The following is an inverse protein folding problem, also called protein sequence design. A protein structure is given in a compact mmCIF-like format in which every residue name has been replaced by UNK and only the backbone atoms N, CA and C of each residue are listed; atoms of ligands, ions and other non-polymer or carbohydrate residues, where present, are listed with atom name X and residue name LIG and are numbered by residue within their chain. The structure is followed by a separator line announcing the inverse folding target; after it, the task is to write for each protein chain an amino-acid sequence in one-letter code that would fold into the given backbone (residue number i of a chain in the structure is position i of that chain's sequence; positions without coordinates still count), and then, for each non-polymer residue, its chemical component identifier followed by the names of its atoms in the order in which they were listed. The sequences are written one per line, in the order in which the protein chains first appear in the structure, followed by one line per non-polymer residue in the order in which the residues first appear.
data_IF_611186922863
#
_entry.id   IF_611186922863
#
_cell.length_a   1.000
_cell.length_b   1.000
_cell.length_c   1.000
_cell.angle_alpha   90.00
_cell.angle_beta   90.00
_cell.angle_gamma   90.00
#
_symmetry.space_group_name_H-M   'P 1'
#
loop_
_entity.id
_entity.type
_entity.pdbx_description
1 polymer ?
#
# COMPACT_ATOMS: atom_id res chain seq x y z
N UNK A 1 1.31 -15.18 -13.92
CA UNK A 1 1.15 -15.16 -12.61
C UNK A 1 0.69 -13.14 -12.12
N UNK A 2 -0.11 -13.21 -11.50
CA UNK A 2 0.02 -11.59 -10.84
C UNK A 2 0.43 -11.62 -9.56
N UNK A 3 1.58 -10.18 -9.45
CA UNK A 3 1.78 -9.84 -8.36
C UNK A 3 1.17 -9.30 -7.66
N UNK A 4 1.36 -9.25 -6.10
CA UNK A 4 -0.13 -8.43 -5.14
C UNK A 4 0.99 -7.65 -4.35
N UNK A 5 0.44 -6.74 -4.09
CA UNK A 5 0.79 -5.53 -3.30
C UNK A 5 0.75 -5.09 -1.97
N UNK A 6 1.05 -4.95 -0.91
CA UNK A 6 0.90 -4.08 0.23
C UNK A 6 1.17 -2.78 -0.03
N UNK A 7 0.03 -2.08 0.36
CA UNK A 7 0.45 -0.46 0.12
C UNK A 7 -0.17 -0.06 1.32
N UNK A 8 0.61 0.98 1.92
CA UNK A 8 -0.06 2.03 3.06
C UNK A 8 -0.60 3.76 2.87
N UNK A 9 -1.51 4.09 2.84
CA UNK A 9 -1.42 5.09 2.85
C UNK A 9 -1.69 6.21 3.85
N UNK A 10 -1.21 7.24 3.59
CA UNK A 10 -1.67 8.76 4.52
C UNK A 10 -3.12 8.93 4.32
N UNK A 11 -3.69 9.00 5.49
CA UNK A 11 -5.12 9.46 5.51
C UNK A 11 -5.41 10.70 6.18
N UNK A 12 -6.12 11.37 6.20
CA UNK A 12 -6.93 12.37 6.76
C UNK A 12 -7.47 11.94 8.23
N UNK A 13 -7.06 13.15 8.65
CA UNK A 13 -7.24 12.69 10.54
C UNK A 13 -5.36 12.52 10.98
N UNK A 14 -4.49 12.43 9.91
CA UNK A 14 -3.17 11.87 10.47
C UNK A 14 -3.19 10.22 10.72
N UNK A 15 -3.62 9.58 9.80
CA UNK A 15 -3.74 8.29 10.32
C UNK A 15 -3.26 7.05 9.37
N UNK A 16 -3.16 6.04 9.08
CA UNK A 16 -2.96 5.03 7.78
C UNK A 16 -3.41 4.20 8.05
N UNK A 17 -4.05 3.85 6.57
CA UNK A 17 -4.65 2.59 6.04
C UNK A 17 -3.36 1.75 4.95
N UNK A 18 -3.46 0.18 5.66
CA UNK A 18 -2.50 -0.98 4.97
C UNK A 18 -3.47 -1.87 4.46
N UNK A 19 -3.05 -1.90 2.84
CA UNK A 19 -4.38 -2.68 2.38
C UNK A 19 -3.52 -4.01 1.32
N UNK A 20 -3.88 -4.81 0.84
CA UNK A 20 -3.65 -5.26 -0.31
C UNK A 20 -4.10 -5.41 -1.76
N UNK A 21 -3.65 -5.64 -2.52
CA UNK A 21 -4.19 -5.27 -4.06
C UNK A 21 -3.25 -5.58 -5.15
N UNK A 22 -3.88 -6.30 -6.59
CA UNK A 22 -3.39 -6.32 -7.75
C UNK A 22 -2.87 -5.23 -8.55
N UNK A 23 -3.24 -3.81 -8.41
CA UNK A 23 -3.54 -2.85 -8.57
C UNK A 23 -3.32 -1.71 -7.81
N UNK A 24 -2.40 -1.31 -7.31
CA UNK A 24 -2.19 0.03 -6.63
C UNK A 24 -2.70 1.24 -6.74
N UNK A 25 -3.05 1.55 -7.90
CA UNK A 25 -3.40 3.18 -8.52
C UNK A 25 -4.98 2.80 -8.66
N UNK A 26 -5.70 1.66 -9.40
CA UNK A 26 -7.00 1.48 -9.35
C UNK A 26 -7.57 1.21 -7.82
N UNK A 27 -7.00 0.73 -6.81
CA UNK A 27 -7.32 0.47 -5.44
C UNK A 27 -7.42 1.75 -4.70
N UNK A 28 -6.31 2.77 -5.10
CA UNK A 28 -5.81 3.99 -4.56
C UNK A 28 -7.60 4.83 -4.86
N UNK A 29 -7.50 5.11 -6.50
CA UNK A 29 -8.97 5.37 -6.60
C UNK A 29 -10.27 5.34 -5.92
N UNK A 30 -10.00 3.78 -5.78
CA UNK A 30 -11.76 3.67 -5.21
C UNK A 30 -11.84 4.00 -3.90
N UNK A 31 -10.51 4.20 -2.55
CA UNK A 31 -10.58 4.55 -1.55
C UNK A 31 -11.05 5.80 -1.58
N UNK A 32 -10.39 6.45 -2.77
CA UNK A 32 -10.47 8.44 -3.06
C UNK A 32 -11.81 8.74 -3.09
N UNK A 33 -12.40 7.75 -3.90
CA UNK A 33 -13.57 8.20 -4.32
C UNK A 33 -14.44 7.60 -3.20
N UNK A 34 -14.55 6.94 -2.22
CA UNK A 34 -15.61 6.49 -1.14
C UNK A 34 -15.81 5.06 -1.27
N UNK A 35 -15.43 4.30 -2.69
CA UNK A 35 -15.80 2.99 -2.90
C UNK A 35 -15.26 1.85 -1.87
N UNK A 36 -14.25 2.18 -1.21
CA UNK A 36 -12.54 1.40 -0.92
C UNK A 36 -13.23 1.18 0.19
N UNK A 37 -12.70 0.79 1.00
CA UNK A 37 -12.95 0.43 2.83
C UNK A 37 -13.81 1.45 3.34
N UNK A 38 -14.44 0.41 4.21
CA UNK A 38 -15.13 1.88 5.11
C UNK A 38 -14.41 2.66 6.18
N UNK A 39 -13.24 2.24 6.40
CA UNK A 39 -12.44 3.36 6.68
C UNK A 39 -11.91 4.14 6.06
N UNK A 40 -11.91 3.79 4.85
CA UNK A 40 -11.08 5.30 3.97
C UNK A 40 -12.53 5.82 3.35
N UNK A 41 -13.92 5.62 3.95
CA UNK A 41 -14.78 6.78 3.55
C UNK A 41 -15.02 7.56 4.69
N UNK A 42 -14.69 7.00 5.85
CA UNK A 42 -14.25 8.22 7.17
C UNK A 42 -13.06 9.01 6.75
N UNK A 43 -11.98 7.96 6.33
CA UNK A 43 -10.68 9.05 6.61
C UNK A 43 -9.85 8.56 5.54
N UNK A 44 -10.60 9.68 4.15
CA UNK A 44 -10.19 9.24 2.75
C UNK A 44 -8.45 9.55 2.55
N UNK A 45 -7.58 9.09 1.65
CA UNK A 45 -6.71 8.64 1.20
C UNK A 45 -5.81 10.27 0.79
N UNK A 46 -4.93 11.03 1.72
CA UNK A 46 -4.18 11.82 0.68
C UNK A 46 -3.01 11.39 0.28
N UNK A 47 -2.56 10.40 0.46
CA UNK A 47 -1.33 10.18 -0.47
C UNK A 47 -1.17 8.77 0.15
N UNK A 48 0.00 7.76 -1.21
CA UNK A 48 0.33 6.83 -1.01
C UNK A 48 1.53 6.87 -0.01
N UNK A 49 1.80 6.10 1.06
CA UNK A 49 3.13 6.33 1.90
C UNK A 49 4.30 5.45 1.24
N UNK A 50 3.73 4.36 1.46
CA UNK A 50 4.38 2.98 0.56
C UNK A 50 3.82 1.71 -0.32
N UNK A 51 4.21 1.42 -0.64
CA UNK A 51 4.19 0.22 -1.30
C UNK A 51 5.37 -1.02 -1.32
N UNK A 52 5.25 -2.50 -1.22
CA UNK A 52 5.62 -3.16 -1.81
C UNK A 52 5.49 -4.63 -2.57
N UNK A 53 6.13 -5.56 -3.52
CA UNK A 53 5.49 -5.72 -4.10
C UNK A 53 5.93 -7.46 -3.59
N UNK A 54 5.05 -8.38 -3.61
CA UNK A 54 4.85 -9.67 -2.90
C UNK A 54 4.74 -10.56 -3.76
N UNK A 55 5.47 -11.73 -3.79
CA UNK A 55 5.41 -12.81 -5.24
C UNK A 55 4.00 -13.38 -4.69
N UNK A 56 2.76 -13.28 -4.26
CA UNK A 56 1.64 -14.00 -4.62
C UNK A 56 0.77 -13.13 -3.17
N UNK A 57 -0.61 -13.88 -3.10
CA UNK A 57 -1.67 -13.10 -2.15
C UNK A 57 -1.45 -14.09 -0.55
N UNK A 58 -1.24 -14.77 -0.95
CA UNK A 58 -0.65 -15.48 0.73
C UNK A 58 0.40 -14.41 1.63
N UNK A 59 1.87 -14.27 0.15
CA UNK A 59 2.71 -13.42 1.09
C UNK A 59 2.23 -11.98 1.25
N UNK A 60 1.11 -11.52 0.20
CA UNK A 60 1.35 -9.93 0.82
C UNK A 60 0.19 -10.16 1.89
N UNK A 61 -0.65 -11.17 2.26
CA UNK A 61 -1.71 -11.07 3.44
C UNK A 61 -1.09 -11.29 4.71
N UNK A 62 0.23 -11.55 4.78
CA UNK A 62 1.23 -12.19 5.62
C UNK A 62 1.66 -10.70 5.94
N UNK A 63 2.10 -9.93 4.93
CA UNK A 63 2.50 -8.79 5.54
C UNK A 63 1.67 -7.57 5.41
N UNK A 64 0.81 -7.53 5.34
CA UNK A 64 -0.52 -6.75 5.72
C UNK A 64 -0.91 -6.97 7.10
N UNK A 65 -1.28 -8.37 7.29
CA UNK A 65 -1.11 -8.38 9.24
C UNK A 65 -0.03 -8.26 9.49
N UNK A 66 0.87 -8.47 9.20
CA UNK A 66 2.06 -7.98 10.41
C UNK A 66 1.86 -6.22 10.79
N UNK A 67 1.73 -5.73 9.44
CA UNK A 67 2.22 -4.27 9.59
C UNK A 67 0.80 -3.84 10.76
N UNK A 68 -0.31 -4.40 10.12
CA UNK A 68 -1.14 -3.90 11.28
C UNK A 68 -1.34 -4.34 12.70
N UNK A 69 -0.86 -6.26 12.73
CA UNK A 69 -1.22 -6.42 14.28
C UNK A 69 0.00 -6.02 15.01
N UNK A 70 1.41 -5.87 14.67
CA UNK A 70 2.41 -5.88 15.47
C UNK A 70 3.10 -4.54 15.00
N UNK A 71 2.93 -3.74 14.50
CA UNK A 71 3.58 -2.11 14.67
C UNK A 71 2.62 -1.04 15.10
N UNK A 72 3.18 -0.31 16.03
CA UNK A 72 2.33 1.10 16.63
C UNK A 72 2.66 1.99 15.37
N UNK A 73 1.89 3.16 15.76
CA UNK A 73 2.20 3.99 14.99
C UNK A 73 3.48 4.47 15.00
N UNK A 74 4.37 5.10 15.81
CA UNK A 74 5.39 5.66 15.49
C UNK A 74 6.78 4.22 14.82
N UNK A 75 5.89 3.08 14.93
CA UNK A 75 6.73 1.92 14.00
C UNK A 75 6.81 2.09 12.74
N UNK A 76 5.28 1.85 11.99
CA UNK A 76 4.92 2.42 11.03
C UNK A 76 5.23 3.49 10.11
N UNK A 77 5.48 4.99 11.26
CA UNK A 77 6.32 6.04 10.52
C UNK A 77 7.81 5.51 9.97
N UNK A 78 8.14 5.28 11.30
CA UNK A 78 9.37 4.75 10.55
C UNK A 78 9.65 3.77 9.54
N UNK A 79 8.89 2.56 9.74
CA UNK A 79 9.10 1.82 8.51
C UNK A 79 8.68 2.75 6.84
N UNK A 80 7.80 3.72 7.21
CA UNK A 80 7.14 4.51 5.80
C UNK A 80 8.97 4.90 5.37
N UNK A 81 9.32 5.38 6.29
CA UNK A 81 10.67 6.10 5.91
C UNK A 81 11.58 5.49 5.57
N UNK A 82 11.74 4.36 5.99
CA UNK A 82 12.49 3.44 5.68
C UNK A 82 11.76 2.13 5.53
N UNK A 83 11.38 1.65 3.69
CA UNK A 83 10.29 1.06 3.86
C UNK A 83 11.64 -0.58 3.37
N UNK A 84 12.80 -0.38 2.67
CA UNK A 84 13.14 -1.43 2.87
C UNK A 84 13.83 -2.35 4.37
N UNK A 85 13.54 -1.85 5.51
CA UNK A 85 13.98 -1.87 6.88
C UNK A 85 13.07 -3.37 7.09
N UNK A 86 11.88 -3.54 6.22
CA UNK A 86 10.33 -4.13 6.75
C UNK A 86 10.77 -5.49 7.26
N UNK A 87 11.80 -6.04 6.67
CA UNK A 87 12.35 -7.26 7.32
C UNK A 87 12.98 -7.46 9.12
N UNK A 88 13.26 -6.18 8.89
CA UNK A 88 14.64 -6.07 10.28
C UNK A 88 13.01 -5.94 11.52
N UNK A 89 12.36 -4.93 10.81
CA UNK A 89 11.28 -4.72 11.66
C UNK A 89 10.12 -5.55 11.94
N UNK A 90 10.00 -6.59 11.13
CA UNK A 90 9.12 -7.83 11.18
C UNK A 90 10.09 -8.58 10.71
N UNK A 91 10.93 -9.57 11.51
CA UNK A 91 11.56 -10.51 11.01
C UNK A 91 10.85 -11.61 10.85
N UNK A 92 9.41 -12.07 10.99
CA UNK A 92 8.71 -12.88 10.66
C UNK A 92 8.10 -12.74 9.42
N UNK A 93 8.98 -12.23 8.27
CA UNK A 93 8.63 -12.04 7.14
C UNK A 93 10.02 -11.98 6.61
N UNK A 94 11.14 -12.69 7.27
CA UNK A 94 12.31 -13.16 6.72
C UNK A 94 12.32 -14.20 5.20
N UNK A 95 11.64 -14.95 5.45
CA UNK A 95 11.52 -16.07 4.01
C UNK A 95 11.18 -15.23 2.53
N UNK A 96 10.08 -14.38 3.16
CA UNK A 96 9.59 -13.82 1.75
C UNK A 96 10.33 -13.09 1.28
N UNK A 97 9.62 -13.02 -0.11
CA UNK A 97 10.77 -12.23 -0.90
C UNK A 97 9.92 -11.30 -1.43
N UNK A 98 9.95 -9.63 -0.72
CA UNK A 98 9.70 -8.29 -0.84
C UNK A 98 10.00 -7.38 -1.76
N UNK A 99 9.26 -6.74 -2.32
CA UNK A 99 10.61 -5.73 -3.44
C UNK A 99 10.12 -4.22 -2.98
N UNK A 100 10.59 -3.29 -2.32
CA UNK A 100 9.77 -1.71 -2.37
C UNK A 100 9.36 -1.07 -3.76
N UNK A 101 8.49 -0.85 -4.12
CA UNK A 101 8.42 -0.34 -4.89
C UNK A 101 8.37 1.85 -5.04
N UNK A 102 9.04 2.03 -6.16
CA UNK A 102 8.94 3.38 -6.31
C UNK A 102 7.52 3.92 -6.29
N UNK A 103 6.92 4.47 -5.65
CA UNK A 103 5.88 4.99 -5.33
C UNK A 103 6.27 6.28 -6.23
N UNK A 104 6.68 7.01 -6.78
CA UNK A 104 6.22 8.24 -7.24
C UNK A 104 6.54 7.70 -9.21
N UNK A 105 6.29 6.25 -9.21
CA UNK A 105 6.13 6.05 -10.47
C UNK A 105 4.74 4.96 -11.22
N UNK A 106 3.98 5.55 -9.71
CA UNK A 106 2.65 5.09 -9.73
C UNK A 106 1.49 6.27 -10.00
N UNK A 107 1.02 6.02 -11.17
CA UNK A 107 0.13 7.05 -12.04
C UNK A 107 -1.16 6.81 -11.03
N UNK A 108 -1.59 7.92 -10.53
CA UNK A 108 -3.12 7.94 -9.72
C UNK A 108 -3.82 8.55 -10.28
N UNK A 109 -3.78 9.15 -11.63
CA UNK A 109 -4.23 10.45 -12.12
C UNK A 109 -4.67 9.21 -13.57
N UNK A 110 -3.92 8.20 -13.99
CA UNK A 110 -4.35 7.51 -14.81
C UNK A 110 -5.75 6.50 -15.12
N UNK A 111 -7.00 6.81 -15.33
CA UNK A 111 -8.29 5.91 -15.90
C UNK A 111 -7.75 4.61 -16.61
N UNK A 112 -8.71 3.63 -15.96
CA UNK A 112 -8.57 2.51 -16.36
C UNK A 112 -9.20 2.61 -17.72
N UNK A 113 -8.86 2.19 -18.68
CA UNK A 113 -7.31 1.65 -19.24
C UNK A 113 -7.07 2.94 -19.97
N UNK A 114 -6.99 3.15 -19.58
CA UNK A 114 -6.74 4.44 -20.62
C UNK A 114 -6.48 5.00 -21.28
N UNK A 115 -6.86 5.01 -21.39
CA UNK A 115 -6.79 6.21 -22.31
C UNK A 115 -6.68 7.43 -22.59
N UNK A 116 -6.71 7.33 -22.16
CA UNK A 116 -5.92 8.27 -21.90
C UNK A 116 -5.72 9.05 -22.02
N UNK A 117 -5.34 9.09 -21.60
CA UNK A 117 -4.75 9.66 -21.63
C UNK A 117 -3.79 10.47 -21.72
N UNK A 118 -4.22 10.22 -21.93
CA UNK A 118 -3.24 10.77 -21.61
C UNK A 118 -2.82 11.72 -22.63
N UNK A 119 -2.96 11.51 -22.74
CA UNK A 119 -2.78 11.83 -22.80
C UNK A 119 -1.96 12.74 -21.45
N UNK A 120 -2.45 13.45 -21.54
CA UNK A 120 -1.90 13.84 -20.52
C UNK A 120 -1.14 13.51 -20.27
#
# INVERSE_FOLDING_TARGET
MSAYFVYMLRCRGDVYYTGLTTDVARRYRLHASGKGAKFTRSHPPETIATVWQCADKVAAARVEYAIKKHLTRPEKESLIAAPESIVERLPKLAALTLKVVDITKIDLLKKAPARVLFAL
#
